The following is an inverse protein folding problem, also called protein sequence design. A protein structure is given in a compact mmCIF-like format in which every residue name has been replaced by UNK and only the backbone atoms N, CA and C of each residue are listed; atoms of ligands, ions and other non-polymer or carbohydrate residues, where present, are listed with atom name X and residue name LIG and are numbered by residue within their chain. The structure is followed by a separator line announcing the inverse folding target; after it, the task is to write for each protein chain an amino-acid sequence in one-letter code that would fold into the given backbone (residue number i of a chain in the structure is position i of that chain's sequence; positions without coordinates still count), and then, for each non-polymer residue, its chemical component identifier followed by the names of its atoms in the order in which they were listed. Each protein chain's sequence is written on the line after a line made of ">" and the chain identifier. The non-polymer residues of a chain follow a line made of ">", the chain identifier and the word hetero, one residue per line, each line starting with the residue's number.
data_IF_259483074815
#
_entry.id   IF_259483074815
#
_cell.length_a   1.000
_cell.length_b   1.000
_cell.length_c   1.000
_cell.angle_alpha   90.00
_cell.angle_beta   90.00
_cell.angle_gamma   90.00
#
_symmetry.space_group_name_H-M   'P 1'
#
loop_
_entity.id
_entity.type
_entity.pdbx_description
1 polymer ?
#
# COMPACT_ATOMS: atom_id res chain seq x y z
N UNK A 1 2.82 -28.23 10.62
CA UNK A 1 2.35 -26.81 10.12
C UNK A 1 3.35 -25.63 9.32
N UNK A 2 2.80 -25.16 8.40
CA UNK A 2 3.67 -24.97 7.13
C UNK A 2 4.77 -23.88 7.60
N UNK A 3 5.83 -24.11 6.62
CA UNK A 3 6.78 -23.14 6.22
C UNK A 3 6.35 -21.93 5.31
N UNK A 4 6.45 -21.31 6.29
CA UNK A 4 6.68 -19.53 5.50
C UNK A 4 5.21 -18.76 5.61
N UNK A 5 4.53 -19.19 6.63
CA UNK A 5 3.90 -18.36 7.15
C UNK A 5 3.57 -17.64 8.17
N UNK A 6 3.29 -16.33 8.46
CA UNK A 6 3.36 -14.99 9.12
C UNK A 6 2.44 -15.57 10.81
N UNK A 7 3.25 -15.10 12.02
CA UNK A 7 2.22 -15.44 13.01
C UNK A 7 1.35 -14.57 13.07
N UNK A 8 0.16 -14.92 13.34
CA UNK A 8 -1.23 -13.60 12.96
C UNK A 8 -0.49 -12.33 14.41
N UNK A 9 -0.26 -11.23 14.11
CA UNK A 9 0.10 -10.32 15.08
C UNK A 9 -1.09 -10.20 16.13
N UNK A 10 -0.77 -10.66 17.41
CA UNK A 10 -1.82 -10.28 18.65
C UNK A 10 -2.23 -9.25 18.53
N UNK A 11 -3.29 -8.71 18.60
CA UNK A 11 -4.18 -7.56 18.90
C UNK A 11 -4.96 -7.26 20.16
N UNK A 12 -4.79 -6.76 20.88
CA UNK A 12 -5.30 -6.70 22.36
C UNK A 12 -6.35 -6.04 22.05
N UNK A 13 -7.53 -6.71 22.23
CA UNK A 13 -8.72 -6.41 22.14
C UNK A 13 -9.51 -5.50 23.32
N UNK A 14 -8.66 -5.48 24.60
CA UNK A 14 -8.96 -4.96 25.59
C UNK A 14 -9.00 -3.55 25.32
N UNK A 15 -8.10 -2.62 24.56
CA UNK A 15 -8.01 -1.56 24.45
C UNK A 15 -9.26 -0.68 23.53
N UNK A 16 -10.05 -1.47 23.25
CA UNK A 16 -11.46 -1.13 22.14
C UNK A 16 -12.66 -1.06 22.63
N UNK A 17 -12.86 0.39 22.67
CA UNK A 17 -14.61 0.29 22.97
C UNK A 17 -15.49 -0.44 22.25
N UNK A 18 -15.06 -0.68 21.21
CA UNK A 18 -15.89 -1.61 20.27
C UNK A 18 -15.18 -2.79 19.90
N UNK A 19 -15.29 -4.01 20.05
CA UNK A 19 -13.97 -5.21 19.25
C UNK A 19 -14.39 -5.49 17.58
N UNK A 20 -15.96 -5.45 17.72
CA UNK A 20 -16.27 -5.38 16.05
C UNK A 20 -16.10 -4.33 15.12
N UNK A 21 -15.94 -3.08 15.85
CA UNK A 21 -15.45 -2.02 14.79
C UNK A 21 -13.85 -1.85 14.77
N UNK A 22 -13.24 -2.66 15.48
CA UNK A 22 -12.35 -2.60 15.73
C UNK A 22 -11.21 -3.86 14.48
N UNK A 23 -12.05 -4.78 14.89
CA UNK A 23 -11.54 -5.80 13.55
C UNK A 23 -11.53 -5.31 12.23
N UNK A 24 -12.69 -4.33 12.15
CA UNK A 24 -13.10 -4.04 10.32
C UNK A 24 -12.23 -2.72 10.24
N UNK A 25 -12.12 -1.87 11.19
CA UNK A 25 -10.54 -1.42 11.13
C UNK A 25 -9.19 -1.20 10.24
N UNK A 26 -9.59 -2.63 11.38
CA UNK A 26 -7.69 -2.97 11.17
C UNK A 26 -7.38 -3.79 9.92
N UNK A 27 -8.32 -4.42 9.40
CA UNK A 27 -8.91 -5.24 8.07
C UNK A 27 -8.58 -4.42 7.11
N UNK A 28 -9.22 -3.56 7.18
CA UNK A 28 -9.21 -1.93 6.48
C UNK A 28 -7.97 -1.47 6.25
N UNK A 29 -7.43 -0.90 6.83
CA UNK A 29 -6.22 -0.08 7.55
C UNK A 29 -5.09 -0.49 6.42
N UNK A 30 -4.61 -1.88 5.97
CA UNK A 30 -3.73 -2.20 5.22
C UNK A 30 -3.87 -1.47 3.50
N UNK A 31 -5.36 -2.46 2.60
CA UNK A 31 -5.89 -1.78 1.92
C UNK A 31 -5.73 -0.04 1.29
N UNK A 32 -6.24 0.29 2.40
CA UNK A 32 -6.15 2.01 2.30
C UNK A 32 -5.01 3.01 2.65
N UNK A 33 -4.00 1.94 3.21
CA UNK A 33 -2.55 2.50 3.19
C UNK A 33 -2.03 2.54 1.77
N UNK A 34 -1.68 1.22 1.66
CA UNK A 34 -1.62 0.91 -0.34
C UNK A 34 -2.43 1.84 -1.06
N UNK A 35 -3.92 1.97 -0.68
CA UNK A 35 -4.05 2.92 -1.70
C UNK A 35 -3.46 4.51 -1.91
N UNK A 36 -3.33 4.77 -0.65
CA UNK A 36 -2.80 6.60 -0.12
C UNK A 36 -1.41 6.51 -0.75
N UNK A 37 -0.73 5.22 -0.63
CA UNK A 37 0.87 5.36 -1.31
C UNK A 37 0.72 5.45 -2.69
N UNK A 38 -0.17 4.90 -3.56
CA UNK A 38 -0.47 5.00 -4.96
C UNK A 38 -1.02 6.49 -5.25
N UNK A 39 -1.30 6.87 -4.66
CA UNK A 39 -2.39 8.06 -4.86
C UNK A 39 -1.10 9.22 -5.05
N UNK A 40 -0.47 9.23 -4.02
CA UNK A 40 0.38 10.21 -3.65
C UNK A 40 1.88 9.95 -4.55
N UNK A 41 2.05 8.40 -4.84
CA UNK A 41 3.23 8.45 -5.59
C UNK A 41 2.51 8.44 -7.48
N UNK A 42 1.01 8.60 -7.96
CA UNK A 42 0.59 9.71 -8.91
C UNK A 42 0.71 10.60 -8.73
N UNK A 43 0.51 11.47 -7.44
CA UNK A 43 -0.12 13.17 -7.70
C UNK A 43 1.51 13.54 -7.50
N UNK A 44 2.73 12.84 -7.18
CA UNK A 44 3.92 13.48 -7.13
C UNK A 44 4.65 13.42 -8.40
N UNK A 45 4.32 12.38 -9.69
CA UNK A 45 5.22 12.19 -10.72
C UNK A 45 4.44 13.39 -11.69
N UNK A 46 3.24 13.07 -11.62
CA UNK A 46 2.28 14.38 -12.46
C UNK A 46 2.68 15.91 -11.82
N UNK A 47 2.75 15.82 -10.35
CA UNK A 47 3.66 17.50 -9.83
C UNK A 47 5.13 17.40 -10.70
N UNK A 48 5.99 16.84 -10.79
CA UNK A 48 7.02 16.63 -11.23
C UNK A 48 7.18 17.08 -12.79
N UNK A 49 6.22 16.32 -13.62
CA UNK A 49 6.24 16.31 -15.18
C UNK A 49 5.61 17.76 -15.43
N UNK A 50 4.34 18.47 -14.49
CA UNK A 50 3.73 19.44 -14.74
C UNK A 50 5.09 20.87 -14.59
N UNK A 51 5.83 20.86 -13.58
CA UNK A 51 6.70 21.75 -13.33
C UNK A 51 8.09 21.57 -13.44
N UNK A 52 8.24 20.73 -14.98
CA UNK A 52 9.38 20.60 -15.32
C UNK A 52 10.64 20.01 -14.59
N UNK A 53 10.82 19.65 -13.09
CA UNK A 53 11.34 19.00 -12.80
C UNK A 53 12.30 17.88 -13.03
N UNK A 54 12.17 17.71 -14.24
CA UNK A 54 13.26 16.35 -14.84
C UNK A 54 14.50 16.37 -14.88
N UNK A 55 15.09 16.02 -13.84
CA UNK A 55 16.35 16.32 -13.52
C UNK A 55 17.38 15.14 -14.46
N UNK A 56 18.55 15.79 -14.51
CA UNK A 56 19.54 15.20 -15.99
C UNK A 56 18.30 14.07 -16.64
N UNK A 57 18.48 14.25 -17.61
CA UNK A 57 17.67 13.18 -18.69
C UNK A 57 17.92 11.76 -18.48
N UNK A 58 18.59 11.08 -17.86
CA UNK A 58 19.49 10.08 -17.63
C UNK A 58 18.62 9.29 -15.89
N UNK A 59 18.81 10.23 -15.01
CA UNK A 59 17.95 10.69 -13.71
C UNK A 59 16.42 10.33 -14.56
N UNK A 60 15.46 11.27 -15.01
CA UNK A 60 14.36 11.29 -15.50
C UNK A 60 14.03 9.80 -15.97
N UNK A 61 14.33 9.09 -16.74
CA UNK A 61 13.65 7.58 -17.02
C UNK A 61 13.80 7.28 -15.73
N UNK A 62 14.68 6.68 -14.72
CA UNK A 62 15.13 6.03 -13.48
C UNK A 62 13.84 6.31 -12.66
N UNK A 63 14.04 7.66 -12.76
CA UNK A 63 12.62 8.21 -11.31
C UNK A 63 11.37 7.82 -12.39
N UNK A 64 10.84 8.03 -13.16
CA UNK A 64 9.37 7.37 -13.72
C UNK A 64 9.27 5.83 -13.72
N UNK A 65 10.36 5.32 -13.80
CA UNK A 65 10.40 4.05 -13.86
C UNK A 65 10.31 3.61 -12.53
N UNK A 66 10.83 4.19 -11.27
CA UNK A 66 10.58 3.95 -9.87
C UNK A 66 9.10 4.30 -9.13
N UNK A 67 8.76 5.64 -10.01
CA UNK A 67 7.25 5.89 -9.16
C UNK A 67 6.34 4.56 -10.15
N UNK A 68 6.42 4.78 -11.65
CA UNK A 68 5.64 3.31 -12.11
C UNK A 68 5.95 1.92 -11.43
N UNK A 69 6.96 1.38 -11.13
CA UNK A 69 7.12 0.32 -10.00
C UNK A 69 6.24 0.50 -8.33
N UNK A 70 6.40 1.72 -7.89
CA UNK A 70 5.97 1.90 -6.70
C UNK A 70 4.43 2.15 -6.88
N UNK A 71 3.67 2.59 -7.50
CA UNK A 71 2.27 3.03 -8.10
C UNK A 71 1.62 1.45 -8.34
N UNK A 72 2.08 1.00 -9.14
CA UNK A 72 1.80 -0.47 -9.90
C UNK A 72 1.90 -1.53 -8.33
N UNK A 73 3.33 -1.24 -7.61
CA UNK A 73 2.92 -2.19 -6.03
C UNK A 73 2.06 -1.92 -5.44
N UNK A 74 1.70 -0.63 -5.19
CA UNK A 74 0.89 -0.46 -4.32
C UNK A 74 -0.62 -0.83 -4.93
N UNK A 75 -0.90 -0.38 -5.68
CA UNK A 75 -2.20 -0.84 -6.34
C UNK A 75 -2.23 -2.53 -6.62
N UNK A 76 -1.24 -3.08 -6.78
CA UNK A 76 -1.62 -4.60 -6.46
C UNK A 76 -1.50 -4.82 -5.52
N UNK A 77 -0.83 -4.42 -4.46
CA UNK A 77 -1.11 -5.10 -2.75
C UNK A 77 -2.80 -4.48 -2.52
N UNK A 78 -3.14 -3.28 -2.46
CA UNK A 78 -4.37 -3.36 -2.12
C UNK A 78 -5.68 -3.59 -2.87
N UNK A 79 -5.32 -4.24 -4.03
CA UNK A 79 -6.01 -5.59 -4.66
C UNK A 79 -6.20 -6.63 -3.87
N UNK A 80 -4.98 -7.34 -3.74
CA UNK A 80 -4.45 -7.98 -3.03
C UNK A 80 -5.25 -8.33 -1.68
N UNK A 81 -4.92 -7.31 -0.82
CA UNK A 81 -6.13 -7.31 0.43
C UNK A 81 -7.42 -7.06 0.58
N UNK A 82 -8.20 -6.88 -0.99
CA UNK A 82 -9.44 -6.95 -1.04
C UNK A 82 -9.91 -8.38 -1.30
N UNK A 83 -9.07 -8.88 -2.17
CA UNK A 83 -9.20 -10.28 -2.29
C UNK A 83 -9.86 -11.30 -1.42
N UNK A 84 -10.57 -11.43 -1.13
CA UNK A 84 -10.68 -12.61 -0.08
C UNK A 84 -9.99 -13.98 -0.59
N UNK A 85 -9.29 -14.17 -0.43
CA UNK A 85 -8.00 -15.27 -0.51
C UNK A 85 -7.52 -15.56 0.59
N UNK A 86 -7.89 -16.25 1.53
CA UNK A 86 -7.42 -16.79 2.49
C UNK A 86 -6.37 -17.60 1.99
N UNK A 87 -4.38 -17.29 2.44
CA UNK A 87 -4.40 -16.73 3.62
C UNK A 87 -3.27 -15.64 3.23
N UNK A 88 -3.93 -13.88 3.11
CA UNK A 88 -2.51 -13.09 3.10
C UNK A 88 -3.26 -11.87 4.18
N UNK A 89 -4.32 -12.36 4.79
CA UNK A 89 -4.14 -11.03 5.96
C UNK A 89 -3.89 -11.72 7.45
#
# INVERSE_FOLDING_TARGET
>A
AGFGWARPIPVNRRFFKNPRLAGVLVSIAGPVSNLILAFIGFFLLVLMHAYGMELLAAFSTGLDQFFSIWIQLNLVLFLFNLLPLPPLD
#
